data_IF_080405045014
#
_entry.id   IF_080405045014
#
_cell.length_a   1.000
_cell.length_b   1.000
_cell.length_c   1.000
_cell.angle_alpha   90.00
_cell.angle_beta   90.00
_cell.angle_gamma   90.00
#
_symmetry.space_group_name_H-M   'P 1'
#
loop_
_entity.id
_entity.type
_entity.pdbx_description
1 polymer ?
#
# COMPACT_ATOMS: atom_id res chain seq x y z
N UNK A 1 57.17 28.80 -5.74
CA UNK A 1 57.44 30.31 -5.65
C UNK A 1 56.26 31.02 -4.93
N UNK A 2 56.92 31.56 -4.05
CA UNK A 2 56.67 32.87 -3.59
C UNK A 2 55.16 33.07 -2.45
N UNK A 3 54.98 33.88 -1.52
CA UNK A 3 55.92 34.81 -0.82
C UNK A 3 54.73 34.71 0.73
N UNK A 4 55.22 34.10 1.81
CA UNK A 4 55.54 35.40 2.31
C UNK A 4 54.73 36.29 3.04
N UNK A 5 54.46 37.01 4.96
CA UNK A 5 55.59 37.34 5.37
C UNK A 5 54.88 37.51 7.02
N UNK A 6 55.73 37.13 7.75
CA UNK A 6 56.46 37.80 9.05
C UNK A 6 55.04 38.97 10.11
N UNK A 7 55.01 39.62 10.41
CA UNK A 7 55.92 39.37 12.35
C UNK A 7 55.74 39.83 13.30
N UNK A 8 55.95 39.57 14.18
CA UNK A 8 56.45 40.74 15.68
C UNK A 8 55.34 41.15 16.42
N UNK A 9 54.86 41.34 17.84
CA UNK A 9 55.36 42.06 18.38
C UNK A 9 55.52 40.95 19.86
N UNK A 10 57.16 41.29 20.63
CA UNK A 10 57.46 40.95 22.14
C UNK A 10 57.18 42.47 22.83
N UNK A 11 56.68 42.59 23.68
CA UNK A 11 56.59 43.29 24.79
C UNK A 11 56.44 42.47 26.11
N UNK A 12 57.01 42.38 26.78
CA UNK A 12 57.51 42.75 28.43
C UNK A 12 56.97 43.72 29.25
N UNK A 13 57.87 42.98 30.68
CA UNK A 13 57.80 43.95 32.02
C UNK A 13 56.47 43.35 32.58
N UNK A 14 56.79 42.65 33.78
CA UNK A 14 57.59 42.67 34.61
C UNK A 14 56.64 42.99 36.81
N UNK A 15 57.51 41.84 37.89
CA UNK A 15 57.81 42.54 38.78
C UNK A 15 56.47 42.16 39.53
N UNK A 16 56.39 41.34 40.94
CA UNK A 16 56.95 41.77 42.47
C UNK A 16 56.15 40.98 43.36
N UNK A 17 56.51 40.45 44.70
CA UNK A 17 56.65 39.50 45.25
C UNK A 17 55.16 39.68 46.68
N UNK A 18 54.59 39.04 47.05
CA UNK A 18 53.95 38.85 48.21
C UNK A 18 52.94 39.60 48.84
N UNK A 19 51.70 39.50 49.90
CA UNK A 19 51.79 37.69 50.52
C UNK A 19 50.38 37.95 50.89
N UNK A 20 50.37 36.79 51.49
CA UNK A 20 49.02 36.19 52.32
C UNK A 20 47.67 36.09 51.78
N UNK A 21 46.40 35.85 51.53
CA UNK A 21 45.76 35.63 52.52
C UNK A 21 44.77 34.35 52.34
N UNK A 22 44.61 33.36 53.02
CA UNK A 22 43.84 32.28 52.49
C UNK A 22 42.02 32.30 52.76
N UNK A 23 40.91 32.21 52.18
CA UNK A 23 39.47 31.71 52.31
C UNK A 23 39.27 30.49 51.30
N UNK A 24 40.09 29.32 51.48
CA UNK A 24 39.87 28.54 50.68
C UNK A 24 38.74 27.52 51.93
N UNK A 25 37.49 27.83 52.30
CA UNK A 25 36.72 27.03 53.05
C UNK A 25 34.91 26.95 53.01
N UNK A 26 34.18 27.59 51.89
CA UNK A 26 32.94 27.36 51.64
C UNK A 26 32.65 27.28 50.07
N UNK A 27 33.88 27.23 49.02
CA UNK A 27 33.31 27.08 47.84
C UNK A 27 33.04 25.40 47.25
N UNK A 28 33.71 24.94 47.77
CA UNK A 28 33.40 23.67 47.22
C UNK A 28 32.64 22.22 46.92
N UNK A 29 31.86 22.99 48.43
CA UNK A 29 30.28 22.18 49.10
C UNK A 29 28.95 22.79 47.79
N UNK A 30 29.37 23.47 47.69
CA UNK A 30 27.94 23.90 46.59
C UNK A 30 28.18 23.78 45.39
N UNK A 31 29.37 23.76 44.37
CA UNK A 31 30.20 23.10 43.32
C UNK A 31 29.73 21.12 43.25
N UNK A 32 29.65 20.64 43.99
CA UNK A 32 29.32 19.27 44.19
C UNK A 32 28.20 18.69 44.18
N UNK A 33 26.78 19.34 45.02
CA UNK A 33 25.58 19.57 44.94
C UNK A 33 25.14 19.82 43.28
N UNK A 34 25.58 20.63 43.25
CA UNK A 34 25.08 21.36 41.39
C UNK A 34 25.56 20.33 40.31
N UNK A 35 26.72 20.03 40.18
CA UNK A 35 27.33 18.78 39.92
C UNK A 35 26.49 17.09 39.45
N UNK A 36 25.86 16.83 40.91
CA UNK A 36 25.41 15.66 41.34
C UNK A 36 23.92 16.10 40.46
N UNK A 37 23.38 17.35 40.57
CA UNK A 37 21.54 17.27 40.14
C UNK A 37 21.90 17.43 38.92
N UNK A 38 23.08 18.18 38.07
CA UNK A 38 23.15 17.78 37.32
C UNK A 38 23.07 16.69 36.33
N UNK A 39 23.80 15.90 36.92
CA UNK A 39 24.08 14.35 36.40
C UNK A 39 22.73 13.69 35.89
N UNK A 40 22.79 13.97 37.55
CA UNK A 40 20.77 12.97 37.67
C UNK A 40 20.04 13.37 36.75
N UNK A 41 19.51 14.64 36.21
CA UNK A 41 18.56 15.41 35.37
C UNK A 41 18.74 15.25 33.69
N UNK A 42 20.23 14.91 33.60
CA UNK A 42 20.83 14.27 32.45
C UNK A 42 20.47 12.83 31.81
N UNK A 43 20.48 12.46 33.22
CA UNK A 43 20.75 10.82 33.17
C UNK A 43 18.85 10.55 33.27
N UNK A 44 17.76 11.43 33.61
CA UNK A 44 16.50 11.15 33.36
C UNK A 44 16.06 11.45 31.97
N UNK A 45 16.73 12.34 31.18
CA UNK A 45 16.33 13.27 30.07
C UNK A 45 16.44 12.19 29.31
N UNK A 46 17.76 11.30 29.35
CA UNK A 46 18.42 10.10 28.19
C UNK A 46 17.47 9.48 29.02
N UNK A 47 16.98 8.46 29.57
CA UNK A 47 16.09 7.55 30.47
C UNK A 47 14.81 7.73 29.82
N UNK A 48 14.80 8.89 29.58
CA UNK A 48 13.18 9.42 29.13
C UNK A 48 13.20 8.97 27.93
N UNK A 49 14.21 9.75 26.86
CA UNK A 49 14.17 10.04 25.61
C UNK A 49 14.07 8.66 24.90
N UNK A 50 15.22 7.35 25.65
CA UNK A 50 15.01 6.10 25.47
C UNK A 50 13.62 5.40 25.75
N UNK A 51 13.35 5.99 26.77
CA UNK A 51 11.63 5.34 26.85
C UNK A 51 11.21 5.30 25.83
N UNK A 52 11.11 6.77 24.94
CA UNK A 52 10.05 7.57 24.08
C UNK A 52 9.70 6.77 22.75
N UNK A 53 11.47 6.90 22.28
CA UNK A 53 12.14 6.06 21.40
C UNK A 53 11.99 4.34 21.15
N UNK A 54 11.89 3.90 22.40
CA UNK A 54 11.77 2.37 22.73
C UNK A 54 9.39 2.15 22.61
N UNK A 55 9.25 2.92 22.85
CA UNK A 55 7.56 2.95 22.60
C UNK A 55 7.28 3.56 21.28
N UNK A 56 8.04 3.96 20.33
CA UNK A 56 8.11 4.62 19.07
C UNK A 56 8.55 2.93 18.39
N UNK A 57 9.38 2.64 18.66
CA UNK A 57 9.59 1.44 17.99
C UNK A 57 8.91 0.39 18.21
N UNK A 58 8.23 0.32 19.67
CA UNK A 58 7.52 -0.82 19.53
C UNK A 58 6.06 -0.96 18.87
N UNK A 59 5.68 0.41 18.65
CA UNK A 59 4.57 1.21 17.84
C UNK A 59 5.01 0.63 16.50
N UNK A 60 5.91 1.21 15.87
CA UNK A 60 6.19 0.84 14.43
C UNK A 60 6.75 -0.57 14.19
N UNK A 61 7.05 -1.57 15.04
CA UNK A 61 7.06 -2.66 14.81
C UNK A 61 6.31 -3.78 14.84
N UNK A 62 4.79 -2.95 16.13
CA UNK A 62 3.59 -3.58 15.99
C UNK A 62 2.69 -3.18 14.51
N UNK A 63 3.22 -1.78 14.12
CA UNK A 63 1.92 -1.22 12.54
C UNK A 63 2.56 -2.24 11.90
N UNK A 64 4.12 -2.63 11.44
CA UNK A 64 4.61 -3.26 10.29
C UNK A 64 4.23 -4.27 10.15
N UNK A 65 4.27 -5.06 11.63
CA UNK A 65 3.13 -6.78 11.76
C UNK A 65 1.82 -6.92 11.18
N UNK A 66 0.74 -5.80 11.55
CA UNK A 66 -0.31 -5.47 11.90
C UNK A 66 -0.55 -5.09 10.03
N UNK A 67 0.52 -4.58 9.28
CA UNK A 67 0.66 -4.16 7.70
C UNK A 67 0.75 -5.35 7.04
N UNK A 68 1.59 -6.36 7.27
CA UNK A 68 2.27 -7.58 6.79
C UNK A 68 1.08 -8.81 6.52
N UNK A 69 0.37 -8.83 7.96
CA UNK A 69 -1.11 -9.73 7.85
C UNK A 69 -1.70 -8.95 7.41
N UNK A 70 -2.40 -7.76 6.70
CA UNK A 70 -3.12 -7.82 6.21
C UNK A 70 -2.96 -7.54 4.75
N UNK A 71 -1.94 -7.05 4.05
CA UNK A 71 -1.06 -7.82 3.06
C UNK A 71 -1.75 -9.01 2.15
N UNK A 72 -1.56 -10.10 3.57
CA UNK A 72 -1.33 -11.18 3.32
C UNK A 72 -3.24 -11.82 3.14
N UNK A 73 -3.78 -11.32 3.98
CA UNK A 73 -5.29 -11.52 4.42
C UNK A 73 -5.92 -10.88 2.66
N UNK A 74 -5.60 -9.72 2.59
CA UNK A 74 -5.94 -9.10 1.12
C UNK A 74 -6.05 -10.07 -0.14
N UNK A 75 -4.30 -10.34 -0.32
CA UNK A 75 -3.67 -11.40 -0.96
C UNK A 75 -4.94 -12.57 -1.26
N UNK A 76 -5.47 -13.31 -0.35
CA UNK A 76 -5.61 -14.62 -0.07
C UNK A 76 -7.04 -14.33 -0.39
N UNK A 77 -8.10 -13.34 0.21
CA UNK A 77 -9.41 -12.96 -0.07
C UNK A 77 -9.31 -12.79 -1.57
N UNK A 78 -8.30 -11.52 -2.43
CA UNK A 78 -8.09 -11.62 -4.07
C UNK A 78 -8.18 -13.06 -4.71
N UNK A 79 -7.19 -13.77 -4.40
CA UNK A 79 -7.09 -15.01 -4.62
C UNK A 79 -8.43 -15.73 -4.76
N UNK A 80 -8.94 -16.11 -3.91
CA UNK A 80 -10.67 -16.59 -3.82
C UNK A 80 -11.48 -15.76 -4.52
N UNK A 81 -11.38 -14.33 -4.75
CA UNK A 81 -12.23 -13.76 -5.99
C UNK A 81 -12.04 -14.01 -6.84
N UNK A 82 -10.78 -14.03 -7.50
CA UNK A 82 -10.12 -14.34 -8.80
C UNK A 82 -10.22 -15.55 -9.37
N UNK A 83 -10.30 -16.57 -8.20
CA UNK A 83 -10.58 -18.44 -8.53
C UNK A 83 -12.08 -18.27 -9.04
N UNK A 84 -13.19 -17.60 -7.99
CA UNK A 84 -14.35 -17.51 -8.31
C UNK A 84 -14.65 -17.32 -9.50
N UNK A 85 -14.16 -15.87 -10.01
CA UNK A 85 -14.30 -14.69 -11.38
C UNK A 85 -13.99 -15.97 -12.36
N UNK A 86 -12.45 -17.06 -12.11
CA UNK A 86 -11.98 -17.50 -13.30
C UNK A 86 -12.81 -18.62 -13.83
N UNK A 87 -13.58 -19.12 -12.87
CA UNK A 87 -15.21 -20.50 -13.29
C UNK A 87 -16.45 -19.70 -13.50
N UNK A 88 -16.50 -18.96 -12.88
CA UNK A 88 -17.97 -18.19 -12.89
C UNK A 88 -18.28 -17.12 -14.23
N UNK A 89 -17.44 -16.60 -14.31
CA UNK A 89 -17.37 -15.68 -15.99
C UNK A 89 -18.05 -16.91 -17.25
N UNK A 90 -17.14 -17.68 -17.40
CA UNK A 90 -17.83 -18.34 -18.83
C UNK A 90 -18.49 -18.87 -18.75
N UNK A 91 -18.73 -19.35 -17.23
CA UNK A 91 -20.36 -20.21 -17.02
C UNK A 91 -21.46 -19.26 -17.45
N UNK A 92 -21.32 -18.24 -17.03
CA UNK A 92 -22.06 -17.40 -16.54
C UNK A 92 -22.79 -16.27 -17.57
N UNK A 93 -21.03 -15.71 -17.87
CA UNK A 93 -21.31 -14.07 -18.75
C UNK A 93 -21.15 -14.85 -20.03
N UNK A 94 -20.49 -16.23 -20.43
CA UNK A 94 -20.38 -16.96 -21.59
C UNK A 94 -21.78 -17.09 -22.22
N UNK A 95 -22.65 -17.50 -21.06
CA UNK A 95 -24.28 -17.38 -21.71
C UNK A 95 -25.08 -16.28 -22.36
N UNK A 96 -24.18 -14.94 -22.06
CA UNK A 96 -25.09 -13.85 -22.47
C UNK A 96 -24.50 -13.48 -23.98
N UNK A 97 -23.47 -14.07 -24.35
CA UNK A 97 -22.62 -13.84 -25.93
C UNK A 97 -22.84 -15.24 -26.64
N UNK A 98 -22.88 -16.61 -25.95
CA UNK A 98 -22.77 -17.81 -26.47
C UNK A 98 -24.00 -18.33 -26.52
N UNK A 99 -24.96 -19.05 -27.67
CA UNK A 99 -25.80 -19.81 -27.58
C UNK A 99 -25.93 -20.73 -26.17
N UNK A 100 -27.26 -20.76 -25.86
CA UNK A 100 -27.79 -22.01 -24.90
C UNK A 100 -27.21 -23.00 -24.76
N UNK A 101 -27.40 -23.36 -25.82
CA UNK A 101 -27.04 -24.88 -26.02
C UNK A 101 -25.61 -25.51 -25.58
N UNK A 102 -24.67 -24.43 -25.49
CA UNK A 102 -23.52 -25.07 -24.79
C UNK A 102 -23.24 -25.10 -23.25
N UNK A 103 -24.31 -25.22 -22.51
CA UNK A 103 -24.38 -25.05 -21.41
C UNK A 103 -25.18 -25.76 -20.72
N UNK A 104 -25.19 -26.20 -19.59
CA UNK A 104 -26.02 -27.12 -19.06
C UNK A 104 -26.96 -26.23 -18.55
N UNK A 105 -28.35 -27.34 -18.46
CA UNK A 105 -29.93 -26.54 -18.06
C UNK A 105 -29.93 -26.01 -16.88
N UNK A 106 -29.34 -26.46 -15.91
CA UNK A 106 -29.20 -26.07 -14.77
C UNK A 106 -28.00 -24.60 -14.48
N UNK A 107 -27.46 -24.01 -15.14
CA UNK A 107 -26.93 -22.91 -15.46
C UNK A 107 -27.60 -21.61 -16.07
N UNK A 108 -28.46 -22.48 -16.86
CA UNK A 108 -29.69 -21.26 -17.72
C UNK A 108 -30.54 -21.07 -16.91
N UNK A 109 -31.17 -22.32 -15.74
CA UNK A 109 -32.21 -22.16 -15.08
C UNK A 109 -31.62 -21.02 -13.65
N UNK A 110 -30.50 -21.42 -13.21
CA UNK A 110 -29.99 -20.12 -12.32
C UNK A 110 -29.98 -18.91 -12.63
N UNK A 111 -29.55 -18.36 -13.99
CA UNK A 111 -29.53 -17.47 -14.61
C UNK A 111 -30.94 -16.86 -14.80
N UNK A 112 -31.78 -17.54 -15.32
CA UNK A 112 -33.32 -17.18 -15.14
C UNK A 112 -34.17 -16.94 -13.93
N UNK A 113 -33.68 -17.62 -13.17
CA UNK A 113 -34.30 -17.22 -11.78
C UNK A 113 -33.22 -16.32 -10.92
N UNK A 114 -32.28 -15.56 -11.10
CA UNK A 114 -31.58 -14.50 -10.37
C UNK A 114 -32.24 -13.63 -11.38
N UNK A 115 -32.40 -13.59 -12.61
CA UNK A 115 -33.32 -12.20 -13.71
C UNK A 115 -34.30 -11.81 -13.01
N UNK A 116 -35.28 -13.41 -12.63
CA UNK A 116 -36.48 -13.12 -11.84
C UNK A 116 -36.55 -12.17 -10.32
N UNK A 117 -35.88 -13.14 -9.67
CA UNK A 117 -35.76 -12.72 -8.35
C UNK A 117 -34.76 -10.96 -7.89
N UNK A 118 -34.54 -10.85 -8.89
CA UNK A 118 -33.35 -9.60 -8.84
C UNK A 118 -33.73 -8.81 -9.64
N UNK A 119 -34.69 -8.93 -10.57
CA UNK A 119 -34.99 -8.22 -11.25
C UNK A 119 -34.01 -7.52 -12.47
N UNK A 120 -33.05 -8.10 -12.64
CA UNK A 120 -32.17 -7.79 -13.60
C UNK A 120 -32.48 -7.57 -15.13
N UNK A 121 -32.82 -6.17 -15.32
CA UNK A 121 -33.13 -5.76 -16.76
C UNK A 121 -31.89 -5.99 -17.43
N UNK A 122 -30.43 -5.91 -17.17
CA UNK A 122 -29.51 -6.00 -18.05
C UNK A 122 -29.13 -7.27 -18.19
N UNK A 123 -29.56 -8.10 -17.26
CA UNK A 123 -29.76 -9.72 -17.42
C UNK A 123 -30.55 -10.37 -18.22
N UNK A 124 -32.40 -9.65 -18.82
CA UNK A 124 -33.18 -10.35 -18.79
C UNK A 124 -33.13 -9.43 -20.61
N UNK A 125 -33.10 -8.10 -20.78
CA UNK A 125 -33.18 -7.63 -21.75
C UNK A 125 -32.08 -7.72 -22.78
N UNK A 126 -30.80 -7.96 -22.09
CA UNK A 126 -29.31 -7.46 -22.37
C UNK A 126 -29.30 -6.88 -23.23
N UNK A 127 -29.20 -5.34 -23.04
CA UNK A 127 -29.18 -4.64 -23.82
C UNK A 127 -27.21 -4.23 -24.30
N UNK A 128 -27.24 -3.74 -25.78
CA UNK A 128 -26.15 -4.05 -26.72
C UNK A 128 -24.97 -3.53 -25.48
N UNK A 129 -25.07 -2.61 -25.49
CA UNK A 129 -23.80 -1.89 -24.26
C UNK A 129 -23.72 -2.88 -23.04
N UNK A 130 -24.54 -3.40 -22.36
CA UNK A 130 -24.27 -4.71 -21.31
C UNK A 130 -23.59 -5.91 -22.16
N UNK A 131 -23.90 -6.29 -23.31
CA UNK A 131 -23.33 -7.25 -23.91
C UNK A 131 -21.90 -6.93 -24.47
N UNK A 132 -21.37 -5.46 -24.74
CA UNK A 132 -19.96 -5.12 -24.80
C UNK A 132 -19.35 -5.44 -23.52
N UNK A 133 -19.93 -5.33 -22.47
CA UNK A 133 -18.93 -5.21 -21.00
C UNK A 133 -18.89 -6.51 -20.90
N UNK A 134 -19.48 -7.47 -21.08
CA UNK A 134 -19.64 -8.89 -21.07
C UNK A 134 -18.50 -9.63 -21.65
N UNK A 135 -18.69 -8.82 -23.11
CA UNK A 135 -17.11 -8.80 -23.69
C UNK A 135 -15.92 -9.01 -23.45
N UNK A 136 -15.60 -7.58 -22.83
CA UNK A 136 -14.51 -7.34 -22.20
C UNK A 136 -14.45 -8.16 -21.20
N UNK A 137 -15.33 -8.50 -20.27
CA UNK A 137 -15.17 -9.15 -19.40
C UNK A 137 -14.44 -10.67 -20.08
N UNK A 138 -15.43 -11.41 -20.95
CA UNK A 138 -14.99 -12.58 -21.27
C UNK A 138 -13.49 -12.41 -22.04
N UNK A 139 -13.05 -11.50 -22.38
CA UNK A 139 -11.47 -11.17 -23.35
C UNK A 139 -10.61 -10.64 -23.03
N UNK A 140 -10.55 -10.06 -21.96
CA UNK A 140 -10.38 -8.97 -21.44
C UNK A 140 -9.69 -9.48 -19.47
N UNK A 141 -10.95 -9.36 -18.99
CA UNK A 141 -11.31 -9.61 -17.22
C UNK A 141 -10.59 -10.78 -17.35
N UNK A 142 -10.91 -11.81 -17.76
CA UNK A 142 -11.01 -13.26 -17.69
C UNK A 142 -9.21 -13.93 -17.64
N UNK A 143 -8.89 -13.71 -18.82
CA UNK A 143 -7.50 -14.31 -18.93
C UNK A 143 -6.39 -13.61 -17.65
N UNK A 144 -6.83 -12.12 -17.46
CA UNK A 144 -5.88 -11.32 -16.54
C UNK A 144 -6.84 -12.29 -15.09
N UNK A 145 -7.65 -12.19 -14.90
CA UNK A 145 -8.46 -13.16 -13.56
C UNK A 145 -7.26 -14.70 -13.21
N UNK A 146 -7.44 -15.54 -14.51
CA UNK A 146 -6.81 -16.51 -14.55
C UNK A 146 -5.03 -16.27 -14.36
N UNK A 147 -4.35 -14.95 -14.67
CA UNK A 147 -3.13 -14.63 -14.72
C UNK A 147 -2.77 -14.03 -13.10
N UNK A 148 -3.89 -13.34 -12.40
CA UNK A 148 -3.98 -13.24 -11.54
C UNK A 148 -4.05 -14.30 -10.09
N UNK A 149 -4.68 -15.26 -10.66
CA UNK A 149 -4.63 -16.59 -9.75
C UNK A 149 -3.61 -17.01 -9.58
N UNK A 150 -2.75 -17.37 -10.84
CA UNK A 150 -1.32 -17.68 -11.43
C UNK A 150 -0.40 -17.16 -10.86
N UNK A 151 -0.39 -15.78 -11.15
CA UNK A 151 0.81 -14.88 -10.55
C UNK A 151 0.79 -15.01 -9.20
N UNK A 152 -0.14 -14.72 -8.06
CA UNK A 152 -0.64 -14.97 -6.80
C UNK A 152 -0.21 -16.43 -6.46
N UNK A 153 -0.34 -17.49 -6.38
CA UNK A 153 -0.09 -18.65 -6.21
C UNK A 153 1.05 -19.34 -6.70
N UNK A 154 1.69 -18.21 -7.57
CA UNK A 154 3.38 -18.62 -7.69
C UNK A 154 4.72 -17.24 -7.45
N UNK A 155 3.50 -16.53 -6.58
CA UNK A 155 4.58 -15.39 -5.75
C UNK A 155 5.11 -14.48 -6.74
N UNK A 156 4.21 -14.22 -8.00
CA UNK A 156 5.21 -13.63 -9.45
C UNK A 156 4.73 -12.34 -9.16
N UNK A 157 6.00 -11.51 -9.19
CA UNK A 157 6.10 -9.89 -8.97
C UNK A 157 5.01 -8.93 -9.75
N UNK A 158 4.73 -9.35 -11.32
CA UNK A 158 3.73 -8.76 -12.09
C UNK A 158 2.36 -8.78 -11.74
N UNK A 159 2.31 -10.10 -10.77
CA UNK A 159 0.52 -9.72 -10.16
C UNK A 159 0.43 -8.65 -9.82
N UNK A 160 0.86 -7.48 -8.88
CA UNK A 160 0.27 -5.87 -8.76
C UNK A 160 -0.45 -5.52 -9.94
N UNK A 161 0.39 -5.32 -11.00
CA UNK A 161 0.27 -4.70 -12.18
C UNK A 161 -0.54 -5.36 -12.93
N UNK A 162 -1.13 -6.39 -12.55
CA UNK A 162 -2.21 -7.41 -13.13
C UNK A 162 -3.42 -6.59 -12.45
N UNK A 163 -3.74 -7.18 -10.97
CA UNK A 163 -4.92 -6.47 -10.12
C UNK A 163 -4.57 -5.19 -10.26
N UNK A 164 -3.74 -4.25 -10.64
CA UNK A 164 -3.80 -2.47 -10.75
C UNK A 164 -5.08 -2.78 -11.96
N UNK A 165 -4.52 -3.57 -13.00
CA UNK A 165 -4.96 -3.37 -14.43
C UNK A 165 -6.67 -3.72 -14.88
N UNK A 166 -6.60 -5.07 -13.55
CA UNK A 166 -7.90 -5.34 -13.80
C UNK A 166 -8.79 -4.95 -12.65
N UNK A 167 -8.43 -4.57 -11.69
CA UNK A 167 -9.36 -3.60 -10.80
C UNK A 167 -9.85 -2.25 -11.10
N UNK A 168 -8.95 -1.43 -12.26
CA UNK A 168 -9.00 -0.37 -12.80
C UNK A 168 -10.16 -0.74 -13.98
N UNK A 169 -9.83 -1.78 -14.72
CA UNK A 169 -11.30 -2.48 -15.94
C UNK A 169 -12.71 -2.59 -15.53
N UNK A 170 -12.14 -3.19 -13.82
CA UNK A 170 -13.28 -3.66 -13.78
C UNK A 170 -14.33 -2.61 -13.36
N UNK A 171 -13.56 -1.59 -12.36
CA UNK A 171 -14.02 -0.65 -11.56
C UNK A 171 -14.55 0.62 -12.64
N UNK A 172 -14.17 0.31 -14.11
CA UNK A 172 -14.67 1.28 -14.56
C UNK A 172 -15.91 0.78 -15.48
N UNK A 173 -16.05 -0.75 -15.11
CA UNK A 173 -17.76 -1.75 -16.09
C UNK A 173 -18.17 -1.68 -14.73
N UNK A 174 -18.37 -1.19 -13.49
CA UNK A 174 -18.66 -1.46 -12.16
C UNK A 174 -19.51 0.36 -12.34
N UNK A 175 -18.85 1.43 -12.32
CA UNK A 175 -19.28 2.83 -12.39
C UNK A 175 -20.24 2.88 -13.81
N UNK A 176 -20.09 2.25 -15.10
CA UNK A 176 -20.98 2.23 -15.93
C UNK A 176 -22.18 1.53 -15.68
N UNK A 177 -22.26 0.32 -15.15
CA UNK A 177 -23.43 -0.09 -14.83
C UNK A 177 -24.23 0.24 -14.10
N UNK A 178 -23.70 1.14 -12.53
CA UNK A 178 -24.11 1.76 -11.94
C UNK A 178 -24.85 2.82 -11.85
N UNK A 179 -24.27 3.50 -13.19
CA UNK A 179 -24.41 4.88 -13.76
C UNK A 179 -25.90 4.67 -14.31
N UNK A 180 -26.29 3.80 -14.89
CA UNK A 180 -27.28 3.24 -15.85
C UNK A 180 -28.41 2.84 -15.03
N UNK A 181 -28.40 1.66 -14.05
CA UNK A 181 -29.11 1.58 -13.11
C UNK A 181 -29.90 2.88 -12.26
N UNK A 182 -28.87 3.46 -11.87
CA UNK A 182 -28.85 4.96 -10.78
C UNK A 182 -30.03 5.84 -12.23
N UNK A 183 -29.71 5.83 -13.31
CA UNK A 183 -30.40 6.55 -14.53
C UNK A 183 -31.63 6.25 -14.73
N UNK A 184 -31.67 4.81 -15.26
CA UNK A 184 -32.73 4.17 -15.48
C UNK A 184 -34.22 3.87 -14.32
N UNK A 185 -33.87 4.58 -12.94
CA UNK A 185 -34.89 4.56 -11.99
C UNK A 185 -35.67 2.85 -12.14
N UNK A 186 -35.11 2.14 -12.68
CA UNK A 186 -35.32 0.62 -12.42
C UNK A 186 -35.04 -0.10 -11.37
N UNK A 187 -33.50 0.36 -10.48
CA UNK A 187 -33.04 -0.39 -10.07
C UNK A 187 -33.29 -0.47 -8.91
N UNK A 188 -33.62 -1.95 -8.36
CA UNK A 188 -34.07 -2.38 -7.17
C UNK A 188 -33.23 -2.32 -5.80
N UNK A 189 -32.75 -1.93 -4.57
CA UNK A 189 -32.23 -1.74 -3.42
C UNK A 189 -31.64 -3.34 -3.28
N UNK A 190 -32.01 -4.04 -4.17
CA UNK A 190 -31.70 -6.09 -3.42
C UNK A 190 -30.57 -6.02 -4.55
N UNK A 191 -30.67 -5.22 -6.02
CA UNK A 191 -29.62 -5.26 -7.27
C UNK A 191 -28.34 -4.38 -6.51
N UNK A 192 -29.00 -3.42 -6.01
CA UNK A 192 -27.89 -2.83 -5.87
C UNK A 192 -26.76 -3.01 -4.74
N UNK A 193 -27.27 -3.41 -3.74
CA UNK A 193 -26.76 -4.39 -2.63
C UNK A 193 -25.96 -5.44 -3.09
N UNK A 194 -26.30 -5.87 -4.55
CA UNK A 194 -25.51 -7.03 -5.07
C UNK A 194 -23.91 -6.36 -5.60
N UNK A 195 -24.03 -5.78 -6.62
CA UNK A 195 -23.02 -5.00 -7.01
C UNK A 195 -21.88 -4.05 -6.37
N UNK A 196 -22.81 -3.76 -5.36
CA UNK A 196 -21.44 -3.00 -4.17
C UNK A 196 -20.39 -3.86 -3.62
N UNK A 197 -20.43 -5.27 -3.44
CA UNK A 197 -19.47 -5.82 -2.87
C UNK A 197 -18.47 -6.32 -3.67
N UNK A 198 -18.60 -6.53 -5.24
CA UNK A 198 -17.97 -6.67 -6.54
C UNK A 198 -16.92 -5.03 -7.05
N UNK A 199 -17.79 -4.07 -6.70
CA UNK A 199 -17.04 -2.21 -6.74
C UNK A 199 -16.04 -2.51 -5.64
N UNK A 200 -16.82 -3.01 -4.01
CA UNK A 200 -15.44 -2.92 -3.33
C UNK A 200 -14.55 -3.32 -3.56
N UNK A 201 -14.46 -5.02 -4.14
CA UNK A 201 -13.53 -5.74 -4.92
C UNK A 201 -12.48 -5.81 -5.76
N UNK A 202 -13.21 -4.73 -6.40
CA UNK A 202 -12.82 -4.34 -7.82
C UNK A 202 -11.55 -2.36 -6.94
N UNK A 203 -11.57 -1.89 -6.22
CA UNK A 203 -10.88 -1.17 -5.12
C UNK A 203 -10.15 -2.12 -4.52
N UNK A 204 -10.38 -3.18 -3.63
CA UNK A 204 -9.39 -3.18 -2.78
C UNK A 204 -8.27 -4.17 -4.12
N UNK A 205 -8.87 -4.65 -5.43
CA UNK A 205 -7.50 -4.97 -6.11
C UNK A 205 -6.85 -3.90 -6.87
N UNK A 206 -7.56 -2.89 -7.18
CA UNK A 206 -6.38 -1.34 -8.08
C UNK A 206 -5.66 -1.14 -6.43
N UNK A 207 -5.92 -0.65 -5.01
CA UNK A 207 -5.53 -0.45 -4.04
C UNK A 207 -4.03 -1.34 -3.65
N UNK A 208 -4.66 -2.62 -4.03
CA UNK A 208 -3.32 -3.36 -4.15
C UNK A 208 -2.10 -3.54 -4.62
N UNK A 209 -2.62 -3.15 -5.88
CA UNK A 209 -1.73 -2.88 -7.11
C UNK A 209 -0.98 -1.56 -6.79
N UNK A 210 -1.94 -1.03 -6.77
CA UNK A 210 -1.02 0.53 -6.57
C UNK A 210 0.08 0.45 -5.50
N UNK A 211 0.13 0.56 -4.24
CA UNK A 211 0.49 0.05 -2.74
C UNK A 211 2.03 -0.81 -3.65
N UNK A 212 1.56 -1.76 -4.24
CA UNK A 212 2.90 -2.33 -4.72
C UNK A 212 3.70 -1.81 -5.62
N UNK A 213 3.05 -1.15 -6.31
CA UNK A 213 3.82 -0.07 -7.29
C UNK A 213 4.56 0.85 -6.94
N UNK A 214 3.77 1.43 -5.58
CA UNK A 214 4.51 2.69 -5.01
C UNK A 214 6.05 2.62 -4.18
N UNK A 215 5.66 0.66 -3.89
CA UNK A 215 7.15 0.69 -2.99
C UNK A 215 8.25 0.16 -3.72
N UNK A 216 7.89 -0.54 -5.20
CA UNK A 216 8.70 -0.45 -6.24
C UNK A 216 9.27 0.33 -6.78
N UNK A 217 9.06 1.54 -6.76
CA UNK A 217 8.63 2.97 -7.54
C UNK A 217 9.93 3.64 -6.39
N UNK A 218 9.60 3.36 -5.42
CA UNK A 218 10.25 3.65 -3.98
C UNK A 218 11.98 3.17 -3.49
N UNK A 219 12.21 2.30 -4.67
CA UNK A 219 12.98 1.37 -4.47
C UNK A 219 14.10 1.24 -5.47
N UNK A 220 13.56 1.72 -6.29
CA UNK A 220 13.88 1.74 -7.70
C UNK A 220 15.08 3.17 -7.28
N UNK A 221 14.82 4.15 -7.12
CA UNK A 221 15.44 5.21 -6.83
C UNK A 221 16.91 4.94 -6.24
N UNK A 222 16.97 3.77 -5.64
CA UNK A 222 18.32 3.63 -4.81
C UNK A 222 18.82 2.10 -6.58
N UNK A 223 18.96 2.82 -7.73
CA UNK A 223 19.90 1.67 -8.49
C UNK A 223 21.46 1.79 -8.47
N UNK A 224 22.29 1.81 -8.16
CA UNK A 224 23.23 1.62 -7.61
C UNK A 224 23.85 1.62 -9.81
N UNK A 225 24.65 2.75 -10.20
CA UNK A 225 25.26 2.80 -11.31
C UNK A 225 26.33 1.55 -11.80
N UNK A 226 25.92 0.71 -12.74
CA UNK A 226 26.88 0.08 -12.97
C UNK A 226 28.53 0.08 -12.88
N UNK A 227 29.69 -0.36 -12.21
CA UNK A 227 30.48 0.73 -12.72
C UNK A 227 31.07 -0.59 -13.34
N UNK A 228 31.11 0.30 -15.08
CA UNK A 228 31.88 -0.16 -16.67
C UNK A 228 33.38 -0.26 -16.34
N UNK A 229 33.68 -1.59 -15.92
CA UNK A 229 35.20 -1.45 -15.84
C UNK A 229 35.91 -1.40 -17.48
N UNK A 230 36.71 -0.23 -17.12
CA UNK A 230 37.93 -0.50 -18.55
C UNK A 230 39.06 -1.25 -18.38
N UNK A 231 38.73 -2.28 -19.77
CA UNK A 231 39.90 -3.11 -20.00
C UNK A 231 40.63 -2.16 -20.64
N UNK A 232 42.04 -2.50 -20.38
CA UNK A 232 43.38 -1.37 -20.66
C UNK A 232 43.88 -2.21 -21.80
#
# INVERSE_FOLDING_TARGET
>A
MTSSARSLHRWAFGSRCGPSDNPHGLSLLGTGLSLISSSLIQSRITIFSRILKLKKLNKFTNLNKKMGALCKLVDATLFVFFLVIAIVAPLIDGQTCLPHHFFPSFLVELKSWYAQDYGDYLVSEKPHFFVGIVWLELVFQWPLAVACVYGIAAGKSWVSTACLMYGASTLTSMAAILSELSMSNRASEKLLMMYYPFLGFAVLALLRGVLDCSGKNASAGKRSVPHRKKKA
#
